data_IF_627798801265
#
_entry.id   IF_627798801265
#
_cell.length_a   1.000
_cell.length_b   1.000
_cell.length_c   1.000
_cell.angle_alpha   90.00
_cell.angle_beta   90.00
_cell.angle_gamma   90.00
#
_symmetry.space_group_name_H-M   'P 1'
#
loop_
_entity.id
_entity.type
_entity.pdbx_description
1 polymer ?
#
# COMPACT_ATOMS: atom_id res chain seq x y z
N UNK A 1 -26.28 2.18 -11.88
CA UNK A 1 -25.22 1.86 -11.41
C UNK A 1 -25.69 0.65 -11.05
N UNK A 2 -24.39 -0.35 -11.04
CA UNK A 2 -24.60 -1.61 -10.22
C UNK A 2 -24.06 -1.86 -8.80
N UNK A 3 -22.81 -1.00 -8.76
CA UNK A 3 -22.69 -1.05 -7.20
C UNK A 3 -21.90 0.07 -7.16
N UNK A 4 -20.70 0.11 -6.11
CA UNK A 4 -19.53 1.01 -5.87
C UNK A 4 -18.30 0.28 -5.20
N UNK A 5 -17.36 0.98 -5.58
CA UNK A 5 -15.67 0.76 -5.11
C UNK A 5 -15.57 0.66 -3.53
N UNK A 6 -15.66 -0.55 -2.99
CA UNK A 6 -15.16 -1.09 -1.47
C UNK A 6 -14.16 -0.96 -1.15
N UNK A 7 -12.78 -1.56 -2.31
CA UNK A 7 -11.82 -1.31 -1.70
C UNK A 7 -10.71 -1.75 -2.87
N UNK A 8 -9.55 -1.62 -2.62
CA UNK A 8 -8.32 -1.96 -3.17
C UNK A 8 -7.63 -3.20 -2.56
N UNK A 9 -7.67 -4.04 -3.40
CA UNK A 9 -7.03 -5.46 -2.46
C UNK A 9 -5.31 -5.73 -3.88
N UNK A 10 -4.54 -5.75 -2.72
CA UNK A 10 -3.56 -6.04 -3.55
C UNK A 10 -2.44 -7.10 -2.95
N UNK A 11 -2.33 -8.10 -3.48
CA UNK A 11 -1.81 -9.36 -3.44
C UNK A 11 -0.12 -9.08 -2.92
N UNK A 12 0.41 -9.95 -2.03
CA UNK A 12 1.73 -9.75 -1.58
C UNK A 12 2.53 -11.06 -0.45
N UNK A 13 3.00 -10.91 -0.20
CA UNK A 13 3.77 -11.68 0.85
C UNK A 13 3.68 -11.94 2.35
N UNK A 14 3.60 -10.17 2.76
CA UNK A 14 3.65 -10.26 4.19
C UNK A 14 2.73 -9.12 4.22
N UNK A 15 1.45 -9.19 4.31
CA UNK A 15 -0.05 -8.67 4.51
C UNK A 15 0.38 -7.59 5.37
N UNK A 16 1.14 -7.90 6.77
CA UNK A 16 0.73 -6.71 8.00
C UNK A 16 2.08 -6.14 7.65
N UNK A 17 3.57 -6.59 7.08
CA UNK A 17 4.61 -5.65 6.79
C UNK A 17 3.90 -4.45 5.93
N UNK A 18 3.79 -5.14 4.96
CA UNK A 18 3.28 -4.40 3.81
C UNK A 18 1.55 -2.93 4.06
N UNK A 19 1.05 -3.21 4.89
CA UNK A 19 -0.09 -2.39 5.24
C UNK A 19 0.40 -1.67 6.58
N UNK A 20 1.69 -1.97 7.62
CA UNK A 20 2.20 -1.28 8.26
C UNK A 20 3.29 0.31 7.32
N UNK A 21 3.94 -0.50 6.52
CA UNK A 21 4.20 0.49 5.19
C UNK A 21 3.73 1.63 4.92
N UNK A 22 2.53 1.05 4.51
CA UNK A 22 0.96 1.79 3.96
C UNK A 22 1.00 2.93 5.21
N UNK A 23 0.51 2.33 6.06
CA UNK A 23 -0.03 3.36 7.22
C UNK A 23 1.31 4.55 7.24
N UNK A 24 2.12 4.16 7.27
CA UNK A 24 3.28 5.18 7.44
C UNK A 24 3.04 6.12 6.28
N UNK A 25 2.64 5.69 5.59
CA UNK A 25 2.65 6.69 3.98
C UNK A 25 1.24 7.43 4.08
N UNK A 26 0.05 6.90 4.58
CA UNK A 26 -1.14 7.28 4.10
C UNK A 26 -2.19 7.74 5.78
N UNK A 27 -1.22 6.96 6.76
CA UNK A 27 -2.02 7.46 8.23
C UNK A 27 -3.32 6.23 8.31
N UNK A 28 -3.89 6.60 9.43
CA UNK A 28 -5.07 5.81 9.33
C UNK A 28 -4.63 4.31 10.16
N UNK A 29 -5.47 3.66 9.86
CA UNK A 29 -6.00 2.65 11.12
C UNK A 29 -5.68 1.22 10.44
N UNK A 30 -4.58 0.57 10.79
CA UNK A 30 -4.00 -1.51 10.50
C UNK A 30 -5.44 -2.05 11.04
N UNK A 31 -6.16 -2.93 10.16
CA UNK A 31 -6.96 -3.80 10.45
C UNK A 31 -6.71 -5.31 10.27
N UNK A 32 -6.20 -6.09 11.48
CA UNK A 32 -5.69 -7.10 11.21
C UNK A 32 -6.92 -8.42 11.03
N UNK A 33 -7.29 -8.94 10.40
CA UNK A 33 -8.22 -9.83 9.86
C UNK A 33 -7.90 -10.81 10.31
N UNK A 34 -6.56 -11.65 9.65
CA UNK A 34 -5.89 -12.75 9.83
C UNK A 34 -4.36 -12.32 9.17
N UNK A 35 -4.05 -13.57 9.02
CA UNK A 35 -2.19 -13.18 9.21
C UNK A 35 -2.25 -13.07 7.15
N UNK A 36 -3.21 -13.36 6.64
CA UNK A 36 -3.63 -13.37 5.34
C UNK A 36 -4.42 -12.10 4.94
N UNK A 37 -4.94 -11.54 5.11
CA UNK A 37 -5.71 -10.32 5.65
C UNK A 37 -5.32 -9.52 6.03
N UNK A 38 -4.97 -7.81 5.41
CA UNK A 38 -4.82 -6.94 6.90
C UNK A 38 -5.07 -5.82 5.52
N UNK A 39 -6.41 -4.84 6.32
CA UNK A 39 -6.96 -3.91 5.59
C UNK A 39 -6.42 -2.39 6.79
N UNK A 40 -6.26 -1.65 5.22
CA UNK A 40 -5.89 -0.40 5.74
C UNK A 40 -6.57 0.73 5.28
N UNK A 41 -7.36 1.78 6.58
CA UNK A 41 -8.63 2.12 6.20
C UNK A 41 -7.48 3.63 6.89
N UNK A 42 -7.53 4.29 5.60
CA UNK A 42 -6.74 5.79 5.44
C UNK A 42 -8.01 6.79 5.92
N UNK A 43 -7.38 7.72 6.63
CA UNK A 43 -8.12 8.89 7.23
C UNK A 43 -8.96 9.33 6.04
N UNK A 44 -8.80 9.52 4.71
CA UNK A 44 -9.85 9.98 3.72
C UNK A 44 -9.68 8.75 2.32
N UNK A 45 -10.09 8.74 1.72
CA UNK A 45 -9.74 7.55 0.38
C UNK A 45 -10.21 6.53 0.85
N UNK A 46 -10.32 5.49 -0.33
CA UNK A 46 -10.88 3.97 0.02
C UNK A 46 -10.06 3.09 0.61
N UNK A 47 -10.31 1.97 1.48
CA UNK A 47 -9.49 1.34 2.09
C UNK A 47 -8.80 0.54 1.09
N UNK A 48 -7.64 0.18 1.81
CA UNK A 48 -6.60 -0.52 0.75
C UNK A 48 -6.10 -2.27 1.56
N UNK A 49 -6.39 -3.22 1.20
CA UNK A 49 -6.20 -4.35 1.85
C UNK A 49 -5.15 -4.90 0.76
N UNK A 50 -4.66 -6.13 1.83
CA UNK A 50 -3.07 -6.73 1.63
C UNK A 50 -3.25 -8.07 1.87
N UNK A 51 -3.31 -9.09 0.74
CA UNK A 51 -4.11 -10.76 0.79
C UNK A 51 -2.82 -11.20 0.41
N UNK A 52 -2.55 -12.50 1.47
CA UNK A 52 -1.25 -13.29 1.19
C UNK A 52 -1.36 -14.09 0.05
N UNK A 53 -0.60 -14.43 -0.60
CA UNK A 53 -0.54 -14.92 -1.79
C UNK A 53 0.56 -15.96 -1.93
N UNK A 54 0.61 -17.17 -2.79
CA UNK A 54 2.15 -18.03 -2.49
C UNK A 54 2.77 -17.67 -3.64
N UNK A 55 2.75 -16.82 -4.15
CA UNK A 55 3.10 -16.52 -5.89
C UNK A 55 4.18 -15.14 -5.85
N UNK A 56 5.54 -16.00 -6.23
CA UNK A 56 6.38 -14.91 -6.13
C UNK A 56 6.31 -13.50 -6.98
N UNK A 57 6.47 -12.29 -6.80
CA UNK A 57 6.19 -11.19 -8.19
C UNK A 57 7.55 -11.63 -8.55
N UNK A 58 7.28 -11.28 -10.10
CA UNK A 58 8.33 -11.49 -10.84
C UNK A 58 7.88 -10.83 -11.84
N UNK A 59 6.83 -9.98 -12.10
CA UNK A 59 6.06 -9.16 -13.36
C UNK A 59 6.35 -7.94 -12.07
N UNK A 60 6.29 -6.38 -13.01
CA UNK A 60 5.99 -5.72 -12.74
C UNK A 60 4.35 -5.14 -12.28
N UNK A 61 4.00 -4.62 -11.30
CA UNK A 61 2.88 -4.38 -11.17
C UNK A 61 1.73 -3.80 -11.63
N UNK A 62 0.62 -3.77 -12.62
CA UNK A 62 -0.10 -3.08 -13.33
C UNK A 62 -1.31 -1.81 -12.70
N UNK A 63 -1.34 -1.87 -10.90
CA UNK A 63 -1.93 -1.48 -10.66
C UNK A 63 -0.79 -0.41 -9.52
N UNK A 64 -0.70 1.15 -9.74
CA UNK A 64 -0.06 1.98 -8.84
C UNK A 64 -0.92 2.63 -7.70
N UNK A 65 0.00 3.17 -6.97
CA UNK A 65 -0.64 3.91 -5.71
C UNK A 65 0.16 5.32 -6.38
N UNK A 66 -0.54 5.84 -6.55
CA UNK A 66 -0.13 7.28 -6.69
C UNK A 66 -0.21 8.49 -5.73
N UNK A 67 0.68 8.91 -4.72
CA UNK A 67 0.96 9.79 -3.56
C UNK A 67 0.94 11.11 -3.94
N UNK A 68 0.01 12.12 -3.68
CA UNK A 68 0.12 13.69 -3.46
C UNK A 68 1.00 14.25 -2.58
N UNK A 69 2.10 14.73 -2.75
CA UNK A 69 2.84 15.35 -1.56
C UNK A 69 3.52 17.05 -2.26
N UNK A 70 3.72 17.41 -0.74
CA UNK A 70 4.48 19.05 -0.78
C UNK A 70 5.58 19.00 -1.56
N UNK A 71 6.86 18.06 -1.56
CA UNK A 71 8.33 18.34 -1.89
C UNK A 71 8.44 16.53 -2.64
N UNK A 72 8.63 16.12 -3.34
CA UNK A 72 8.70 15.40 -4.45
C UNK A 72 9.99 14.36 -3.35
N UNK A 73 11.36 14.71 -3.66
CA UNK A 73 12.62 14.82 -2.86
C UNK A 73 12.37 14.37 -1.35
N UNK A 74 11.59 15.55 -0.72
CA UNK A 74 11.64 15.01 0.65
C UNK A 74 10.35 13.66 1.26
N UNK A 75 9.69 13.82 0.07
CA UNK A 75 8.66 12.63 0.42
C UNK A 75 9.82 11.21 0.29
N UNK A 76 10.25 11.75 -1.06
CA UNK A 76 10.78 10.25 -1.31
C UNK A 76 12.10 9.56 -0.48
N UNK A 77 12.52 10.69 0.14
CA UNK A 77 13.37 10.59 1.04
C UNK A 77 12.94 9.67 2.44
N UNK A 78 11.81 10.51 3.33
CA UNK A 78 11.09 9.48 4.15
C UNK A 78 10.37 8.78 3.46
N UNK A 79 9.89 8.13 2.67
CA UNK A 79 9.79 6.74 2.09
C UNK A 79 10.82 5.41 1.82
N UNK A 80 11.72 5.95 1.49
CA UNK A 80 13.04 5.66 1.67
C UNK A 80 13.28 5.13 2.94
N UNK A 81 13.36 5.85 3.64
CA UNK A 81 14.21 5.67 5.89
C UNK A 81 12.86 4.94 5.91
N UNK A 82 11.76 4.59 5.96
CA UNK A 82 10.65 3.55 6.24
C UNK A 82 10.45 2.62 5.33
N UNK A 83 11.26 1.89 4.35
CA UNK A 83 11.76 0.40 3.67
C UNK A 83 11.08 0.53 2.17
N UNK A 84 10.91 1.71 1.61
CA UNK A 84 10.99 1.62 -0.04
C UNK A 84 11.91 2.00 -0.56
N UNK A 85 12.02 1.84 -1.60
CA UNK A 85 13.04 1.96 -2.61
C UNK A 85 13.01 2.62 -3.97
N UNK A 86 13.81 3.29 -4.70
CA UNK A 86 13.53 4.22 -5.83
C UNK A 86 13.92 3.17 -6.96
N UNK A 87 13.30 3.20 -7.60
CA UNK A 87 13.39 2.93 -9.12
C UNK A 87 13.30 3.56 -10.22
N UNK A 88 14.37 3.61 -11.06
CA UNK A 88 14.42 4.38 -12.23
C UNK A 88 15.04 5.94 -11.80
N UNK A 89 14.76 6.56 -12.66
CA UNK A 89 15.08 8.04 -12.12
C UNK A 89 13.56 8.88 -12.42
N UNK A 90 13.85 9.80 -11.58
CA UNK A 90 12.10 10.83 -11.03
C UNK A 90 12.56 11.48 -12.01
#
# INVERSE_FOLDING_TARGET
>A
MIGRLDEVVIDCHDPLHLAEFWQRVLGGYVVRQSHEWVALEPPTGITVSFQLVPEAKIVKNRVHLDIDVGDLEEAAEAAIAIGASRVGEV
#
